data_IF_752599349180
#
_entry.id   IF_752599349180
#
_cell.length_a   1.000
_cell.length_b   1.000
_cell.length_c   1.000
_cell.angle_alpha   90.00
_cell.angle_beta   90.00
_cell.angle_gamma   90.00
#
_symmetry.space_group_name_H-M   'P 1'
#
loop_
_entity.id
_entity.type
_entity.pdbx_description
1 polymer ?
#
# COMPACT_ATOMS: atom_id res chain seq x y z
N UNK A 1 2.75 8.54 -22.27
CA UNK A 1 2.90 7.20 -21.05
C UNK A 1 3.81 6.22 -21.44
N UNK A 2 4.68 5.58 -20.97
CA UNK A 2 4.86 4.33 -21.24
C UNK A 2 4.55 3.15 -20.34
N UNK A 3 4.88 1.86 -20.67
CA UNK A 3 4.17 0.98 -20.08
C UNK A 3 4.51 0.54 -18.56
N UNK A 4 5.25 1.01 -18.02
CA UNK A 4 5.80 0.97 -16.62
C UNK A 4 5.35 2.07 -16.16
N UNK A 5 4.98 3.77 -16.49
CA UNK A 5 4.38 4.30 -15.96
C UNK A 5 2.45 3.92 -16.17
N UNK A 6 2.03 3.65 -16.63
CA UNK A 6 0.87 3.06 -16.59
C UNK A 6 0.44 2.08 -15.57
N UNK A 7 1.06 0.92 -15.45
CA UNK A 7 1.30 -0.05 -14.46
C UNK A 7 2.37 0.43 -13.03
N UNK A 8 2.43 1.58 -13.02
CA UNK A 8 2.28 1.93 -11.87
C UNK A 8 1.46 3.05 -10.99
N UNK A 9 1.03 3.60 -12.15
CA UNK A 9 -0.10 4.15 -12.17
C UNK A 9 -1.26 3.38 -11.92
N UNK A 10 -1.26 2.36 -12.39
CA UNK A 10 -2.64 0.70 -11.94
C UNK A 10 -2.30 0.70 -10.45
N UNK A 11 -1.48 0.63 -9.93
CA UNK A 11 -0.78 0.03 -9.03
C UNK A 11 -1.07 1.30 -7.21
N UNK A 12 -0.96 2.38 -8.35
CA UNK A 12 -1.74 3.35 -7.17
C UNK A 12 -2.69 3.56 -7.43
N UNK A 13 -3.66 3.40 -8.04
CA UNK A 13 -5.03 3.50 -7.89
C UNK A 13 -5.58 2.28 -7.42
N UNK A 14 -5.24 0.78 -7.60
CA UNK A 14 -5.84 -0.32 -6.84
C UNK A 14 -4.95 -0.30 -5.42
N UNK A 15 -4.21 0.25 -5.07
CA UNK A 15 -3.62 -0.14 -3.76
C UNK A 15 -4.52 -0.09 -2.35
N UNK A 16 -5.62 1.00 -2.71
CA UNK A 16 -6.19 0.88 -1.48
C UNK A 16 -7.60 0.39 -1.65
N UNK A 17 -7.96 -0.56 -2.70
CA UNK A 17 -8.86 -0.79 -3.07
C UNK A 17 -9.45 -2.02 -2.30
N UNK A 18 -9.30 -2.83 -1.41
CA UNK A 18 -9.44 -3.41 -0.05
C UNK A 18 -10.78 -2.75 0.31
N UNK A 19 -10.38 -1.23 0.76
CA UNK A 19 -11.30 -0.65 2.08
C UNK A 19 -12.51 -0.32 0.95
N UNK A 20 -12.97 -0.40 -0.03
CA UNK A 20 -13.92 -0.86 -0.94
C UNK A 20 -14.46 -1.83 -0.64
N UNK A 21 -13.86 -3.06 -0.72
CA UNK A 21 -14.15 -4.68 -0.61
C UNK A 21 -14.82 -4.53 0.81
N UNK A 22 -13.86 -4.27 1.82
CA UNK A 22 -14.45 -4.32 2.60
C UNK A 22 -15.55 -3.96 3.79
N UNK A 23 -15.93 -2.64 3.15
CA UNK A 23 -17.05 -1.45 3.11
C UNK A 23 -18.02 -2.01 3.14
N UNK A 24 -17.80 -2.55 1.23
CA UNK A 24 -19.13 -2.78 0.72
C UNK A 24 -19.46 -4.72 1.41
N UNK A 25 -18.93 -5.33 2.47
CA UNK A 25 -18.95 -6.59 2.60
C UNK A 25 -18.64 -7.47 1.81
N UNK A 26 -17.60 -7.80 0.93
CA UNK A 26 -17.35 -8.71 -0.25
C UNK A 26 -16.94 -9.42 0.34
N UNK A 27 -15.66 -9.04 1.14
CA UNK A 27 -14.13 -9.43 1.42
C UNK A 27 -14.05 -9.19 3.13
N UNK A 28 -13.89 -10.16 3.96
CA UNK A 28 -13.30 -9.65 5.70
C UNK A 28 -11.91 -10.14 5.66
N UNK A 29 -10.91 -9.48 6.69
CA UNK A 29 -9.89 -9.53 6.76
C UNK A 29 -8.99 -8.78 6.91
N UNK A 30 -8.13 -8.50 6.58
CA UNK A 30 -6.84 -7.38 6.72
C UNK A 30 -6.93 -6.46 5.33
N UNK A 31 -7.45 -5.67 5.01
CA UNK A 31 -7.28 -4.42 3.57
C UNK A 31 -6.47 -4.86 2.68
N UNK A 32 -5.01 -5.16 2.83
CA UNK A 32 -4.31 -5.73 1.76
C UNK A 32 -4.63 -7.03 0.81
N UNK A 33 -5.19 -8.02 2.13
CA UNK A 33 -5.47 -9.29 1.55
C UNK A 33 -6.55 -9.21 1.05
N UNK A 34 -7.87 -8.65 1.33
CA UNK A 34 -8.73 -7.83 0.32
C UNK A 34 -8.42 -7.64 -1.11
N UNK A 35 -7.69 -6.28 -0.84
CA UNK A 35 -6.78 -5.68 -2.25
C UNK A 35 -6.17 -6.78 -3.17
N UNK A 36 -5.44 -7.49 -2.55
CA UNK A 36 -4.93 -8.99 -3.01
C UNK A 36 -5.66 -9.93 -4.16
N UNK A 37 -6.81 -9.78 -3.02
CA UNK A 37 -8.06 -10.68 -3.69
C UNK A 37 -8.77 -10.39 -5.30
N UNK A 38 -9.13 -8.99 -5.05
CA UNK A 38 -9.24 -8.49 -5.78
C UNK A 38 -8.32 -7.89 -7.36
N UNK A 39 -7.49 -8.03 -6.78
CA UNK A 39 -6.26 -8.06 -8.23
C UNK A 39 -6.28 -9.31 -8.80
N UNK A 40 -6.12 -10.00 -8.00
CA UNK A 40 -6.61 -11.88 -8.62
C UNK A 40 -7.71 -12.50 -9.12
N UNK A 41 -8.68 -11.54 -9.41
CA UNK A 41 -10.13 -11.63 -9.44
C UNK A 41 -10.15 -10.80 -10.44
N UNK A 42 -10.29 -9.84 -10.70
CA UNK A 42 -10.82 -8.51 -11.84
C UNK A 42 -9.50 -8.01 -12.43
N UNK A 43 -8.24 -8.18 -12.38
CA UNK A 43 -6.96 -7.95 -13.09
C UNK A 43 -6.62 -8.91 -13.79
N UNK A 44 -6.42 -8.39 -15.55
CA UNK A 44 -5.77 -9.42 -16.39
C UNK A 44 -4.68 -10.44 -15.97
N UNK A 45 -4.67 -11.35 -16.07
CA UNK A 45 -2.78 -12.38 -15.38
C UNK A 45 -1.86 -11.84 -16.15
N UNK A 46 -1.72 -10.90 -17.34
CA UNK A 46 -1.15 -10.29 -17.88
C UNK A 46 -0.59 -9.03 -17.03
N UNK A 47 -0.97 -8.75 -16.31
CA UNK A 47 -1.10 -7.35 -15.47
C UNK A 47 -0.83 -7.65 -13.93
N UNK A 48 -1.15 -8.85 -13.61
CA UNK A 48 -1.46 -9.04 -11.94
C UNK A 48 0.47 -9.32 -11.05
N UNK A 49 1.24 -9.82 -11.86
CA UNK A 49 2.71 -9.89 -11.69
C UNK A 49 3.30 -9.24 -11.93
N UNK A 50 2.68 -7.55 -11.84
CA UNK A 50 3.06 -6.71 -11.69
C UNK A 50 2.59 -5.52 -10.78
N UNK A 51 1.48 -5.49 -9.93
CA UNK A 51 0.70 -5.52 -9.35
C UNK A 51 1.13 -5.82 -7.91
N UNK A 52 2.49 -6.47 -7.53
CA UNK A 52 2.71 -7.06 -6.39
C UNK A 52 2.67 -6.14 -5.00
N UNK A 53 3.06 -5.05 -5.45
CA UNK A 53 2.97 -3.87 -4.76
C UNK A 53 1.33 -3.33 -3.93
N UNK A 54 0.36 -3.78 -4.89
CA UNK A 54 -0.74 -3.89 -4.28
C UNK A 54 -1.40 -5.02 -3.26
N UNK A 55 -0.34 -6.13 -3.53
CA UNK A 55 -0.57 -7.19 -2.58
C UNK A 55 0.26 -6.84 -0.80
N UNK A 56 1.33 -6.39 -1.22
CA UNK A 56 2.43 -6.34 -0.35
C UNK A 56 3.33 -5.67 0.48
N UNK A 57 1.90 -4.76 1.05
CA UNK A 57 2.19 -3.46 2.14
C UNK A 57 2.91 -4.07 3.44
N UNK A 58 2.44 -5.22 3.57
CA UNK A 58 3.43 -5.72 5.08
C UNK A 58 4.51 -6.09 4.92
N UNK A 59 5.54 -6.62 3.77
CA UNK A 59 6.41 -6.16 3.59
C UNK A 59 7.16 -5.18 5.02
N UNK A 60 8.05 -6.04 5.90
CA UNK A 60 9.11 -4.84 7.18
C UNK A 60 10.25 -5.53 6.88
N UNK A 61 10.89 -5.11 5.94
CA UNK A 61 11.55 -3.81 5.35
C UNK A 61 10.40 -4.32 3.58
N UNK A 62 9.82 -3.09 3.21
CA UNK A 62 9.43 -2.77 2.21
C UNK A 62 10.87 -3.19 0.93
N UNK A 63 10.03 -4.47 0.13
CA UNK A 63 11.12 -4.59 -0.83
C UNK A 63 10.76 -4.35 -2.64
N UNK A 64 11.69 -3.80 -3.20
CA UNK A 64 11.56 -3.85 -4.20
C UNK A 64 11.45 -2.08 -4.74
N UNK A 65 11.62 -1.58 -5.80
CA UNK A 65 11.88 0.31 -5.84
C UNK A 65 10.50 1.02 -6.29
N UNK A 66 9.61 -0.23 -7.13
CA UNK A 66 7.98 0.29 -6.94
C UNK A 66 7.27 0.28 -6.53
N UNK A 67 7.44 -0.61 -5.71
CA UNK A 67 6.78 -0.89 -3.99
C UNK A 67 6.98 0.30 -3.01
N UNK A 68 8.12 0.44 -2.86
CA UNK A 68 8.69 2.00 -2.18
C UNK A 68 8.27 3.14 -2.57
N UNK A 69 8.33 2.84 -4.40
CA UNK A 69 7.31 4.36 -5.19
C UNK A 69 6.18 4.62 -4.73
N UNK A 70 5.20 3.41 -4.84
CA UNK A 70 3.83 3.67 -4.26
C UNK A 70 3.54 3.68 -3.22
N UNK A 71 4.32 3.19 -2.15
CA UNK A 71 3.97 3.30 -0.99
C UNK A 71 4.34 4.51 -0.20
N UNK A 72 5.49 5.54 -0.88
CA UNK A 72 5.94 6.60 -0.69
C UNK A 72 4.47 7.73 -1.54
N UNK A 73 4.05 7.48 -2.33
CA UNK A 73 2.98 8.13 -2.97
C UNK A 73 1.74 7.97 -2.37
N UNK A 74 1.69 6.95 -1.64
CA UNK A 74 -0.17 6.68 -0.73
C UNK A 74 0.33 7.49 0.52
N UNK A 75 1.43 7.73 1.27
CA UNK A 75 1.92 8.27 2.41
C UNK A 75 1.94 9.55 1.69
N UNK A 76 2.19 10.41 1.21
CA UNK A 76 2.92 11.57 0.68
C UNK A 76 1.07 12.17 0.09
N UNK A 77 -0.14 11.45 -0.19
CA UNK A 77 -1.46 11.84 -0.90
C UNK A 77 -1.93 11.54 0.22
N UNK A 78 -1.53 11.16 1.74
CA UNK A 78 -2.72 10.70 2.93
C UNK A 78 -2.37 11.92 4.20
N UNK A 79 -1.26 12.80 3.49
CA UNK A 79 -0.75 13.91 4.24
C UNK A 79 0.56 13.22 5.37
N UNK A 80 0.09 12.16 5.69
CA UNK A 80 0.64 11.45 6.96
C UNK A 80 2.06 11.58 6.62
N UNK A 81 2.59 12.62 7.39
CA UNK A 81 4.26 12.77 8.45
C UNK A 81 3.94 11.33 9.36
N UNK A 82 5.27 10.64 8.63
CA UNK A 82 6.09 9.58 9.45
C UNK A 82 5.98 10.57 10.75
N UNK A 83 5.30 10.03 12.00
CA UNK A 83 5.49 10.56 13.28
C UNK A 83 7.07 10.22 13.43
N UNK A 84 7.67 11.67 13.40
CA UNK A 84 8.78 11.03 14.02
C UNK A 84 9.16 10.28 15.03
N UNK A 85 10.04 9.21 15.06
CA UNK A 85 9.93 7.94 16.29
C UNK A 85 10.85 8.69 17.59
N UNK A 86 9.54 8.64 18.30
CA UNK A 86 9.72 9.50 19.91
C UNK A 86 11.35 8.79 19.93
N UNK A 87 11.76 9.17 20.54
CA UNK A 87 13.47 9.20 20.79
C UNK A 87 12.85 8.77 22.26
N UNK A 88 13.68 7.24 22.22
CA UNK A 88 13.35 6.89 23.73
C UNK A 88 14.31 7.30 24.25
N UNK A 89 14.28 8.10 25.10
CA UNK A 89 15.11 9.16 25.97
C UNK A 89 15.29 10.48 26.77
N UNK A 90 13.91 11.00 26.70
CA UNK A 90 14.09 12.39 27.28
C UNK A 90 13.48 11.76 28.55
N UNK A 91 14.76 12.11 29.59
CA UNK A 91 14.00 12.26 31.28
C UNK A 91 13.29 13.04 31.50
N UNK A 92 12.19 12.82 32.34
CA UNK A 92 10.84 13.66 33.43
C UNK A 92 11.60 14.22 33.88
N UNK A 93 11.61 15.83 33.63
CA UNK A 93 11.87 16.84 34.75
C UNK A 93 10.45 16.78 35.26
N UNK A 94 10.72 16.69 36.81
CA UNK A 94 9.56 16.42 37.78
C UNK A 94 9.35 17.48 38.25
N UNK A 95 8.32 18.84 37.81
CA UNK A 95 7.84 19.67 38.72
C UNK A 95 6.89 20.01 39.56
#
# INVERSE_FOLDING_TARGET
MDREEYIAALAGLLYDIGNLAQRGGWIGGAHPEASGEFVRRFVPSAWQQRLYSVMGHHDRPLQGYETKVVALADRLSAGERIPKRKEKGQPRQLL
#
